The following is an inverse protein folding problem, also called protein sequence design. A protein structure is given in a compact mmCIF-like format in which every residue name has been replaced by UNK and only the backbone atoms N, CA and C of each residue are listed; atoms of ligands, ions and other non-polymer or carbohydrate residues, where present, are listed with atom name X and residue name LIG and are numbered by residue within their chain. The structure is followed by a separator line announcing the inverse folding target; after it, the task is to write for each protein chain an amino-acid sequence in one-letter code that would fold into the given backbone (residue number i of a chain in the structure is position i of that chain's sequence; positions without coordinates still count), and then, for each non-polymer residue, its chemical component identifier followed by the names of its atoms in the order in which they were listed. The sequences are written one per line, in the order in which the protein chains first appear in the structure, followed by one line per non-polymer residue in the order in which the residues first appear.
data_IF_571944367339
#
_entry.id   IF_571944367339
#
_cell.length_a   1.000
_cell.length_b   1.000
_cell.length_c   1.000
_cell.angle_alpha   90.00
_cell.angle_beta   90.00
_cell.angle_gamma   90.00
#
_symmetry.space_group_name_H-M   'P 1'
#
loop_
_entity.id
_entity.type
_entity.pdbx_description
1 polymer ?
#
# COMPACT_ATOMS: atom_id res chain seq x y z
N UNK A 1 5.28 10.72 -23.41
CA UNK A 1 3.91 10.35 -22.33
C UNK A 1 4.63 10.32 -21.04
N UNK A 2 4.23 11.94 -20.80
CA UNK A 2 4.37 11.89 -19.26
C UNK A 2 3.19 11.85 -18.54
N UNK A 3 2.82 11.25 -17.99
CA UNK A 3 1.97 10.66 -17.02
C UNK A 3 1.60 10.89 -15.27
N UNK A 4 2.74 11.39 -14.91
CA UNK A 4 2.85 11.45 -13.91
C UNK A 4 2.91 13.00 -13.79
N UNK A 5 1.59 13.31 -12.68
CA UNK A 5 1.45 14.53 -12.50
C UNK A 5 2.45 14.95 -10.95
N UNK A 6 2.07 16.34 -10.76
CA UNK A 6 3.15 16.23 -9.26
C UNK A 6 2.31 16.09 -8.01
N UNK A 7 2.55 15.03 -6.54
CA UNK A 7 1.66 14.59 -6.06
C UNK A 7 1.06 15.57 -5.34
N UNK A 8 1.70 16.87 -5.70
CA UNK A 8 0.57 17.84 -5.21
C UNK A 8 -0.53 18.40 -5.82
N UNK A 9 -0.36 18.21 -7.18
CA UNK A 9 -1.84 18.51 -7.91
C UNK A 9 -2.98 16.68 -8.11
N UNK A 10 -3.33 17.63 -6.65
CA UNK A 10 -4.36 16.33 -6.53
C UNK A 10 -5.74 17.03 -6.59
N UNK A 11 -6.19 16.87 -7.85
CA UNK A 11 -7.86 17.41 -7.74
C UNK A 11 -8.52 16.84 -6.79
N UNK A 12 -8.84 18.35 -5.95
CA UNK A 12 -10.09 18.32 -5.09
C UNK A 12 -11.17 17.96 -5.47
N UNK A 13 -11.98 17.39 -4.49
CA UNK A 13 -13.63 17.72 -4.81
C UNK A 13 -14.66 19.11 -4.76
N UNK A 14 -14.99 19.12 -5.82
CA UNK A 14 -15.82 20.42 -5.17
C UNK A 14 -16.34 20.33 -3.69
N UNK A 15 -16.80 19.76 -2.94
CA UNK A 15 -17.32 18.87 -1.27
C UNK A 15 -16.54 18.55 -0.86
N UNK A 16 -15.66 18.80 -0.31
CA UNK A 16 -14.43 17.98 0.15
C UNK A 16 -14.23 18.81 1.36
N UNK A 17 -14.73 17.56 1.92
CA UNK A 17 -14.49 17.81 3.47
C UNK A 17 -13.81 16.63 4.27
N UNK A 18 -12.83 15.89 3.56
CA UNK A 18 -11.73 15.27 3.97
C UNK A 18 -10.33 15.56 4.19
N UNK A 19 -10.05 16.02 5.90
CA UNK A 19 -8.48 16.72 6.39
C UNK A 19 -8.08 15.43 5.61
N UNK A 20 -6.99 15.51 4.52
CA UNK A 20 -5.74 14.61 3.67
C UNK A 20 -4.98 14.91 4.82
N UNK A 21 -4.09 15.83 5.58
CA UNK A 21 -3.41 15.91 6.26
C UNK A 21 -3.25 14.82 7.66
N UNK A 22 -4.64 14.77 8.22
CA UNK A 22 -5.07 14.12 9.37
C UNK A 22 -5.30 12.86 8.61
N UNK A 23 -5.70 12.75 7.57
CA UNK A 23 -5.44 11.27 7.10
C UNK A 23 -4.00 10.22 6.97
N UNK A 24 -2.93 11.33 6.36
CA UNK A 24 -1.92 11.21 5.84
C UNK A 24 -0.79 10.76 7.44
N UNK A 25 -0.99 11.86 8.44
CA UNK A 25 -0.40 11.35 9.58
C UNK A 25 -1.08 9.87 10.08
N UNK A 26 -2.31 9.80 10.26
CA UNK A 26 -2.98 8.64 10.81
C UNK A 26 -2.23 7.47 9.61
N UNK A 27 -2.38 7.05 9.02
CA UNK A 27 -1.82 6.46 7.80
C UNK A 27 -0.16 6.18 8.06
N UNK A 28 0.65 7.04 8.29
CA UNK A 28 2.34 6.86 8.60
C UNK A 28 1.83 6.08 10.09
N UNK A 29 1.06 6.41 11.03
CA UNK A 29 1.21 5.28 12.35
C UNK A 29 0.77 4.14 12.13
N UNK A 30 0.06 3.92 11.44
CA UNK A 30 -0.48 2.53 11.35
C UNK A 30 0.72 2.03 10.54
N UNK A 31 1.02 2.34 9.09
CA UNK A 31 2.34 1.72 8.71
C UNK A 31 2.99 1.61 9.82
N UNK A 32 3.34 2.27 10.32
CA UNK A 32 4.74 1.83 11.68
C UNK A 32 4.46 0.86 12.69
N UNK A 33 3.40 1.16 12.85
CA UNK A 33 2.92 -0.04 13.87
C UNK A 33 3.10 -1.45 13.21
N UNK A 34 2.41 -1.60 11.75
CA UNK A 34 2.20 -3.03 11.08
C UNK A 34 3.32 -2.91 10.71
N UNK A 35 4.74 -2.26 10.33
CA UNK A 35 5.81 -2.71 9.69
C UNK A 35 7.06 -3.16 11.24
N UNK A 36 6.57 -2.68 12.42
CA UNK A 36 6.99 -3.27 13.71
C UNK A 36 6.81 -4.77 14.20
N UNK A 37 5.09 -5.06 14.15
CA UNK A 37 4.58 -5.94 14.74
C UNK A 37 3.82 -6.86 13.81
N UNK A 38 4.19 -6.42 11.83
CA UNK A 38 3.85 -7.67 10.93
C UNK A 38 2.73 -7.51 10.43
N UNK A 39 2.74 -7.21 8.98
CA UNK A 39 1.83 -6.48 8.50
C UNK A 39 0.73 -6.83 8.28
N UNK A 40 -0.37 -6.00 8.79
CA UNK A 40 -1.50 -5.98 9.09
C UNK A 40 -2.45 -6.56 10.38
N UNK A 41 -1.35 -6.18 11.05
CA UNK A 41 -1.83 -6.27 12.36
C UNK A 41 -2.96 -5.12 13.30
N UNK A 42 -2.61 -4.38 12.20
CA UNK A 42 -3.28 -3.02 12.74
C UNK A 42 -4.40 -3.09 11.51
N UNK A 43 -5.67 -3.01 11.41
CA UNK A 43 -6.33 -2.33 9.74
C UNK A 43 -7.86 -1.98 10.25
N UNK A 44 -8.07 -1.06 9.37
CA UNK A 44 -9.59 -0.22 9.59
C UNK A 44 -10.57 -1.29 9.49
N UNK A 45 -11.49 -1.37 10.71
CA UNK A 45 -12.44 -2.28 10.83
C UNK A 45 -13.56 -2.23 10.30
N UNK A 46 -13.72 -1.36 8.93
CA UNK A 46 -14.56 -1.29 7.73
C UNK A 46 -14.12 -2.61 6.57
N UNK A 47 -12.68 -2.88 6.77
CA UNK A 47 -12.24 -4.13 6.12
C UNK A 47 -12.28 -5.69 6.75
N UNK A 48 -13.18 -5.52 7.58
CA UNK A 48 -13.75 -6.86 7.95
C UNK A 48 -12.75 -7.70 8.91
N UNK A 49 -12.67 -8.23 10.00
CA UNK A 49 -11.98 -9.17 10.48
C UNK A 49 -11.77 -10.56 9.89
N UNK A 50 -10.64 -11.34 9.90
CA UNK A 50 -10.46 -12.48 8.75
C UNK A 50 -11.18 -13.40 8.56
N UNK A 51 -12.49 -13.87 9.91
CA UNK A 51 -13.42 -14.84 9.89
C UNK A 51 -13.87 -14.43 9.18
N UNK A 52 -14.71 -13.54 8.10
CA UNK A 52 -15.78 -13.70 7.20
C UNK A 52 -14.59 -12.80 5.75
N UNK A 53 -13.67 -13.21 5.61
CA UNK A 53 -12.97 -12.92 4.40
C UNK A 53 -12.74 -14.14 3.68
N UNK A 54 -13.45 -14.50 3.47
CA UNK A 54 -13.41 -16.15 1.86
C UNK A 54 -12.83 -15.45 1.01
N UNK A 55 -12.37 -14.52 0.75
CA UNK A 55 -11.27 -14.02 -0.53
C UNK A 55 -10.07 -13.23 0.42
N UNK A 56 -9.12 -13.40 0.57
CA UNK A 56 -7.99 -13.32 0.78
C UNK A 56 -7.01 -12.96 -0.47
N UNK A 57 -6.27 -11.35 -1.05
CA UNK A 57 -5.02 -11.45 -2.44
C UNK A 57 -3.71 -12.32 -1.23
N UNK A 58 -3.77 -13.06 -2.53
CA UNK A 58 -2.58 -14.20 -1.87
C UNK A 58 -1.72 -13.58 -3.58
N UNK A 59 -0.50 -13.56 -3.06
CA UNK A 59 0.67 -13.32 -4.44
C UNK A 59 1.23 -14.38 -4.46
N UNK A 60 1.01 -16.01 -4.96
CA UNK A 60 1.18 -16.77 -5.11
C UNK A 60 1.96 -17.53 -6.25
N UNK A 61 1.80 -16.49 -7.18
CA UNK A 61 2.55 -16.56 -8.67
C UNK A 61 3.16 -15.18 -8.85
N UNK A 62 3.79 -14.68 -8.02
CA UNK A 62 4.61 -13.32 -7.92
C UNK A 62 6.18 -13.87 -8.93
N UNK A 63 6.16 -13.24 -10.51
CA UNK A 63 7.40 -13.48 -11.22
C UNK A 63 8.35 -12.75 -10.15
N UNK A 64 9.54 -13.53 -10.73
CA UNK A 64 11.04 -13.05 -10.14
C UNK A 64 11.02 -11.90 -10.74
N UNK A 65 10.94 -10.51 -10.03
CA UNK A 65 11.34 -9.22 -10.35
C UNK A 65 12.27 -8.89 -11.05
N UNK A 66 12.55 -9.66 -12.25
CA UNK A 66 14.06 -9.42 -13.05
C UNK A 66 14.64 -7.91 -12.90
N UNK A 67 13.80 -7.14 -13.68
CA UNK A 67 14.19 -5.74 -14.38
C UNK A 67 13.53 -4.60 -12.97
N UNK A 68 12.93 -5.31 -12.02
CA UNK A 68 12.72 -4.32 -10.96
C UNK A 68 13.74 -4.43 -9.53
N UNK A 69 13.91 -5.20 -9.34
CA UNK A 69 15.09 -5.99 -8.54
C UNK A 69 15.93 -6.33 -8.72
N UNK A 70 17.33 -5.89 -8.86
CA UNK A 70 18.83 -6.50 -9.23
C UNK A 70 19.18 -7.66 -8.62
N UNK A 71 18.78 -7.41 -7.34
CA UNK A 71 19.24 -8.47 -6.41
C UNK A 71 18.66 -9.81 -6.92
N UNK A 72 17.24 -9.84 -7.77
CA UNK A 72 16.72 -11.51 -8.59
C UNK A 72 17.49 -11.69 -9.91
N UNK A 73 18.39 -10.71 -10.32
CA UNK A 73 18.94 -11.27 -11.29
C UNK A 73 19.78 -12.53 -11.49
N UNK A 74 19.97 -13.35 -12.38
CA UNK A 74 20.43 -14.68 -12.81
C UNK A 74 22.00 -14.32 -12.96
N UNK A 75 22.72 -14.56 -11.60
CA UNK A 75 24.51 -14.72 -12.06
C UNK A 75 24.66 -15.65 -13.38
N UNK A 76 25.58 -15.46 -14.24
CA UNK A 76 25.83 -16.76 -15.09
C UNK A 76 27.55 -16.94 -14.58
N UNK A 77 27.56 -17.85 -14.14
CA UNK A 77 29.46 -18.36 -13.84
C UNK A 77 29.65 -19.13 -15.38
#
# INVERSE_FOLDING_TARGET
MNDLGPENLIQGSLFDTIDRKRSKKLMRVLDEINCGMGAGMIRYGAVGTGRCQSWKTSFKQRSKSYTTRWDNLLEVS
#
